data_IF_107992744407
#
_entry.id   IF_107992744407
#
_cell.length_a   1.000
_cell.length_b   1.000
_cell.length_c   1.000
_cell.angle_alpha   90.00
_cell.angle_beta   90.00
_cell.angle_gamma   90.00
#
_symmetry.space_group_name_H-M   'P 1'
#
loop_
_entity.id
_entity.type
_entity.pdbx_description
1 polymer ?
#
# COMPACT_ATOMS: atom_id res chain seq x y z
N UNK A 1 23.14 25.14 7.26
CA UNK A 1 22.14 23.95 7.26
C UNK A 1 22.54 23.16 7.92
N UNK A 2 21.84 22.43 8.83
CA UNK A 2 22.15 21.16 9.41
C UNK A 2 22.44 19.89 8.70
N UNK A 3 23.89 19.56 8.61
CA UNK A 3 24.13 18.22 7.41
C UNK A 3 23.67 16.81 8.68
N UNK A 4 22.64 16.65 8.53
CA UNK A 4 22.23 14.87 8.98
C UNK A 4 21.65 14.48 7.98
N UNK A 5 20.94 13.46 8.20
CA UNK A 5 20.19 12.39 6.99
C UNK A 5 19.30 12.96 6.64
N UNK A 6 18.51 13.83 7.45
CA UNK A 6 17.10 14.34 7.13
C UNK A 6 17.60 15.41 5.77
N UNK A 7 18.76 15.84 5.93
CA UNK A 7 18.87 17.02 4.84
C UNK A 7 19.72 16.14 3.90
N UNK A 8 20.80 14.71 3.81
CA UNK A 8 21.36 14.00 2.88
C UNK A 8 21.03 13.41 2.31
N UNK A 9 20.08 12.46 2.79
CA UNK A 9 19.10 10.95 2.57
C UNK A 9 17.97 11.58 2.36
N UNK A 10 17.41 11.95 2.95
CA UNK A 10 15.41 11.64 3.27
C UNK A 10 14.85 12.30 2.12
N UNK A 11 15.66 13.88 2.23
CA UNK A 11 15.15 14.92 1.88
C UNK A 11 15.06 14.65 0.08
N UNK A 12 16.50 14.66 -0.57
CA UNK A 12 16.67 14.00 -2.20
C UNK A 12 16.10 12.77 -1.86
N UNK A 13 16.09 11.90 -1.59
CA UNK A 13 15.14 10.44 -1.84
C UNK A 13 14.04 10.54 -1.89
N UNK A 14 13.43 11.50 -1.15
CA UNK A 14 11.91 12.15 -1.64
C UNK A 14 11.60 12.75 -2.87
N UNK A 15 12.55 13.42 -2.99
CA UNK A 15 12.78 14.54 -4.31
C UNK A 15 12.63 13.89 -5.07
N UNK A 16 13.68 12.85 -5.59
CA UNK A 16 13.84 11.89 -6.28
C UNK A 16 12.98 11.18 -6.80
N UNK A 17 11.93 10.32 -6.21
CA UNK A 17 10.84 9.27 -6.07
C UNK A 17 9.80 10.23 -6.49
N UNK A 18 9.24 11.90 -6.12
CA UNK A 18 8.37 12.73 -6.71
C UNK A 18 8.89 12.82 -8.06
N UNK A 19 9.98 12.75 -8.66
CA UNK A 19 10.68 13.32 -10.26
C UNK A 19 9.75 12.24 -10.93
N UNK A 20 10.05 10.92 -9.96
CA UNK A 20 9.82 9.42 -10.98
C UNK A 20 8.43 9.28 -10.60
N UNK A 21 7.29 10.27 -10.43
CA UNK A 21 5.96 10.05 -10.66
C UNK A 21 5.51 9.74 -9.13
N UNK A 22 6.19 9.19 -7.98
CA UNK A 22 5.40 9.22 -7.21
C UNK A 22 5.21 10.36 -6.18
N UNK A 23 3.79 9.94 -5.55
CA UNK A 23 3.18 11.42 -4.76
C UNK A 23 3.88 11.06 -3.52
N UNK A 24 4.17 12.44 -2.96
CA UNK A 24 4.50 12.82 -1.75
C UNK A 24 3.11 12.44 -0.46
N UNK A 25 3.00 11.64 0.33
CA UNK A 25 1.70 11.69 1.39
C UNK A 25 2.20 12.21 2.81
N UNK A 26 1.73 13.24 3.23
CA UNK A 26 2.53 13.73 4.41
C UNK A 26 1.61 13.27 5.32
N UNK A 27 2.07 13.17 6.68
CA UNK A 27 2.22 12.03 7.83
C UNK A 27 0.73 13.21 8.80
N UNK A 28 0.84 14.30 8.58
CA UNK A 28 0.99 15.54 9.57
C UNK A 28 -0.81 15.61 9.95
N UNK A 29 -1.94 15.38 9.07
CA UNK A 29 -3.68 15.53 9.01
C UNK A 29 -4.06 14.03 8.61
N UNK A 30 -2.75 13.01 8.56
CA UNK A 30 -3.09 11.48 7.79
C UNK A 30 -3.16 10.51 9.05
N UNK A 31 -5.24 9.94 7.89
CA UNK A 31 -5.31 8.70 8.94
C UNK A 31 -5.10 7.19 8.74
N UNK A 32 -3.93 6.61 9.43
CA UNK A 32 -3.88 5.40 8.89
C UNK A 32 -4.29 4.73 10.29
N UNK A 33 -3.57 3.34 9.42
CA UNK A 33 -3.97 2.46 10.55
C UNK A 33 -2.41 2.08 11.22
N UNK A 34 -1.95 2.75 12.43
CA UNK A 34 -0.83 2.46 13.47
C UNK A 34 -0.13 1.09 13.28
N UNK A 35 -1.07 0.26 13.56
CA UNK A 35 -0.59 -1.48 13.95
C UNK A 35 0.07 -2.21 12.24
N UNK A 36 -0.39 -2.00 11.33
CA UNK A 36 -0.27 -2.05 10.10
C UNK A 36 0.56 -1.38 9.04
N UNK A 37 0.27 0.07 9.53
CA UNK A 37 0.71 1.30 8.93
C UNK A 37 -0.14 1.52 7.73
N UNK A 38 -0.83 0.53 7.31
CA UNK A 38 -1.89 0.80 6.28
C UNK A 38 -2.71 1.86 6.32
N UNK A 39 -2.91 2.65 5.12
CA UNK A 39 -3.85 3.89 4.99
C UNK A 39 -5.10 3.30 4.44
N UNK A 40 -6.17 3.24 5.53
CA UNK A 40 -7.12 2.46 4.46
C UNK A 40 -7.85 2.38 3.59
N UNK A 41 -8.15 4.21 2.95
CA UNK A 41 -9.10 4.90 2.29
C UNK A 41 -8.26 4.67 1.21
N UNK A 42 -6.75 5.09 1.10
CA UNK A 42 -5.95 4.67 0.05
C UNK A 42 -6.00 3.38 -0.73
N UNK A 43 -6.12 2.42 0.02
CA UNK A 43 -5.84 1.13 0.14
C UNK A 43 -7.04 0.67 -0.59
N UNK A 44 -8.25 0.75 -0.19
CA UNK A 44 -9.38 0.99 -0.93
C UNK A 44 -10.03 1.22 -2.05
N UNK A 45 -9.39 2.31 -2.26
CA UNK A 45 -9.54 3.55 -3.64
C UNK A 45 -8.09 2.68 -4.75
N UNK A 46 -7.34 2.29 -4.36
CA UNK A 46 -6.62 1.47 -5.32
C UNK A 46 -7.06 -0.03 -5.45
N UNK A 47 -7.73 -0.89 -4.81
CA UNK A 47 -8.17 -1.89 -4.88
C UNK A 47 -9.29 -1.79 -5.77
N UNK A 48 -10.65 -0.90 -5.48
CA UNK A 48 -11.32 -0.39 -6.38
C UNK A 48 -11.20 -0.23 -7.76
N UNK A 49 -10.00 0.59 -8.09
CA UNK A 49 -9.21 1.09 -9.56
C UNK A 49 -9.25 -0.49 -9.86
N UNK A 50 -8.12 -1.32 -9.48
CA UNK A 50 -8.23 -2.60 -10.19
C UNK A 50 -8.93 -3.54 -10.14
N UNK A 51 -10.11 -3.17 -9.61
CA UNK A 51 -11.17 -4.80 -9.46
C UNK A 51 -12.93 -3.36 -9.89
N UNK A 52 -12.83 -3.33 -10.68
CA UNK A 52 -13.89 -2.88 -10.74
C UNK A 52 -14.96 -2.83 -10.56
N UNK A 53 -15.02 -4.47 -10.57
CA UNK A 53 -16.63 -5.11 -10.17
C UNK A 53 -16.74 -5.41 -8.60
N UNK A 54 -15.36 -4.93 -8.01
CA UNK A 54 -15.61 -5.15 -6.36
C UNK A 54 -16.40 -3.81 -5.33
N UNK A 55 -17.29 -4.46 -4.76
CA UNK A 55 -18.14 -3.47 -4.30
C UNK A 55 -17.42 -3.45 -3.24
N UNK A 56 -17.97 -2.17 -2.22
CA UNK A 56 -17.45 -1.81 -0.74
C UNK A 56 -17.24 -2.46 0.59
N UNK A 57 -17.77 -3.52 0.40
CA UNK A 57 -17.82 -4.81 1.54
C UNK A 57 -16.93 -5.30 1.06
N UNK A 58 -16.89 -6.02 -0.20
CA UNK A 58 -15.73 -6.58 -0.93
C UNK A 58 -14.04 -6.61 -0.45
N UNK A 59 -13.78 -4.98 -0.51
CA UNK A 59 -12.89 -4.07 -0.26
C UNK A 59 -12.64 -3.81 1.30
N UNK A 60 -13.43 -3.38 2.60
CA UNK A 60 -13.35 -3.73 3.46
C UNK A 60 -13.05 -5.14 4.22
N UNK A 61 -13.70 -6.08 3.65
CA UNK A 61 -13.09 -7.50 3.80
C UNK A 61 -11.63 -8.28 3.00
N UNK A 62 -11.21 -7.66 2.49
CA UNK A 62 -9.89 -7.68 1.68
C UNK A 62 -8.78 -6.64 2.51
N UNK A 63 -9.41 -5.78 2.93
CA UNK A 63 -8.22 -4.99 4.08
C UNK A 63 -8.10 -5.74 5.20
N UNK A 64 -9.34 -6.19 5.94
CA UNK A 64 -9.25 -7.17 7.18
C UNK A 64 -8.39 -8.47 6.95
N UNK A 65 -8.64 -9.03 6.07
CA UNK A 65 -8.19 -9.96 5.23
C UNK A 65 -6.43 -10.12 5.16
N UNK A 66 -6.04 -8.88 4.60
CA UNK A 66 -4.61 -8.30 5.00
C UNK A 66 -3.87 -8.44 6.12
N UNK A 67 -4.49 -7.18 6.89
CA UNK A 67 -4.46 -7.20 8.37
C UNK A 67 -4.23 -8.45 9.17
N UNK A 68 -4.79 -9.53 8.58
CA UNK A 68 -4.77 -10.16 9.56
C UNK A 68 -3.66 -11.32 8.80
N UNK A 69 -3.64 -11.68 7.88
CA UNK A 69 -2.38 -11.98 7.65
C UNK A 69 -0.76 -11.65 7.37
N UNK A 70 -1.06 -10.11 8.09
CA UNK A 70 0.04 -9.59 8.83
C UNK A 70 0.61 -10.15 10.14
N UNK A 71 -0.27 -10.48 10.69
CA UNK A 71 -0.08 -11.00 11.99
C UNK A 71 0.96 -12.70 12.11
N UNK A 72 0.59 -13.27 10.78
CA UNK A 72 1.06 -14.89 10.31
C UNK A 72 2.43 -14.70 10.38
N UNK A 73 3.56 -15.97 11.11
CA UNK A 73 4.38 -16.06 10.68
C UNK A 73 5.04 -16.66 9.88
N UNK A 74 4.47 -16.82 8.68
CA UNK A 74 4.87 -17.21 7.31
C UNK A 74 4.11 -16.67 6.40
N UNK A 75 4.38 -14.79 6.70
CA UNK A 75 3.78 -14.24 6.16
C UNK A 75 4.29 -13.25 4.81
N UNK A 76 5.83 -13.94 4.70
CA UNK A 76 6.15 -13.62 2.78
C UNK A 76 5.81 -14.87 1.83
N UNK A 77 5.34 -15.71 2.02
CA UNK A 77 4.93 -16.70 0.92
C UNK A 77 3.59 -16.94 1.09
N UNK A 78 2.88 -16.58 2.09
CA UNK A 78 1.31 -16.54 1.67
C UNK A 78 1.26 -14.85 0.93
N UNK A 79 1.63 -13.94 1.64
CA UNK A 79 1.59 -12.73 0.74
C UNK A 79 1.97 -12.83 -0.35
N UNK A 80 3.08 -13.69 -1.00
CA UNK A 80 3.58 -13.86 -2.37
C UNK A 80 2.17 -14.15 -3.73
N UNK A 81 1.79 -15.60 -2.78
CA UNK A 81 0.66 -16.28 -3.54
C UNK A 81 -0.24 -15.51 -3.62
N UNK A 82 -0.86 -14.90 -2.47
CA UNK A 82 -2.02 -13.20 -2.85
C UNK A 82 -1.89 -12.36 -3.87
N UNK A 83 -0.66 -11.85 -3.78
CA UNK A 83 -0.23 -11.05 -4.87
C UNK A 83 -0.30 -11.71 -6.23
N UNK A 84 -0.06 -13.09 -6.29
CA UNK A 84 0.36 -13.56 -7.71
C UNK A 84 -0.89 -14.38 -7.93
N UNK A 85 -2.38 -14.47 -7.22
CA UNK A 85 -3.05 -14.76 -7.62
C UNK A 85 -3.64 -14.39 -8.44
N UNK A 86 -4.64 -15.37 -9.35
CA UNK A 86 -5.32 -15.06 -10.61
C UNK A 86 -6.91 -14.96 -10.72
N UNK A 87 -7.14 -14.87 -9.60
CA UNK A 87 -8.39 -15.53 -8.96
C UNK A 87 -8.91 -15.09 -8.13
N UNK A 88 -9.99 -13.56 -7.62
CA UNK A 88 -10.06 -13.59 -6.50
C UNK A 88 -10.07 -12.14 -6.78
N UNK A 89 -9.94 -10.97 -5.99
CA UNK A 89 -9.58 -9.80 -5.68
C UNK A 89 -8.02 -9.68 -5.91
N UNK A 90 -7.67 -8.84 -7.34
CA UNK A 90 -6.28 -8.63 -7.63
C UNK A 90 -5.62 -7.65 -6.15
N UNK A 91 -4.22 -7.56 -5.84
CA UNK A 91 -3.47 -6.60 -5.42
C UNK A 91 -2.95 -5.87 -6.91
N UNK A 92 -2.17 -6.15 -6.93
CA UNK A 92 -1.25 -5.81 -8.32
C UNK A 92 -1.91 -6.55 -9.73
N UNK A 93 -2.42 -5.59 -10.62
CA UNK A 93 -2.50 -5.43 -12.13
C UNK A 93 -1.14 -5.68 -12.99
N UNK A 94 -1.00 -7.06 -13.15
CA UNK A 94 -0.27 -7.62 -13.99
C UNK A 94 -0.60 -7.27 -15.55
N UNK A 95 -1.44 -6.80 -15.84
CA UNK A 95 -1.98 -6.46 -17.25
C UNK A 95 -1.51 -5.14 -17.47
N UNK A 96 -1.34 -4.36 -16.40
CA UNK A 96 -1.46 -3.05 -16.72
C UNK A 96 -0.32 -2.24 -15.78
N UNK A 97 0.23 -1.62 -16.28
CA UNK A 97 1.44 -1.23 -15.09
C UNK A 97 2.09 0.04 -15.38
#
# INVERSE_FOLDING_TARGET
MIFNEDSRVKIPCILHLVRLGYRYLSLKEALWDKETNIFPELFKKAIARINPDSDADDRERLLEDIKLSLDNEDLGKEFYERLTARSGPRLIDFADF
#
